data_IF_732030311041
#
_entry.id   IF_732030311041
#
_cell.length_a   1.000
_cell.length_b   1.000
_cell.length_c   1.000
_cell.angle_alpha   90.00
_cell.angle_beta   90.00
_cell.angle_gamma   90.00
#
_symmetry.space_group_name_H-M   'P 1'
#
loop_
_entity.id
_entity.type
_entity.pdbx_description
1 polymer ?
#
# COMPACT_ATOMS: atom_id res chain seq x y z
N UNK A 1 3.10 -3.07 14.90
CA UNK A 1 3.20 -4.04 13.43
C UNK A 1 2.74 -3.96 12.16
N UNK A 2 1.59 -3.40 11.99
CA UNK A 2 0.45 -2.87 11.09
C UNK A 2 0.42 -1.81 10.14
N UNK A 3 1.09 -0.99 11.03
CA UNK A 3 1.14 0.33 10.93
C UNK A 3 2.86 0.40 10.16
N UNK A 4 3.90 -0.15 10.34
CA UNK A 4 5.26 -0.51 9.89
C UNK A 4 5.12 -1.30 8.55
N UNK A 5 4.40 -2.09 8.17
CA UNK A 5 3.66 -2.83 6.91
C UNK A 5 3.24 -1.98 6.04
N UNK A 6 2.21 -1.41 6.26
CA UNK A 6 1.56 -0.20 5.73
C UNK A 6 2.77 1.01 5.52
N UNK A 7 3.94 1.37 6.01
CA UNK A 7 4.80 2.13 5.69
C UNK A 7 6.12 1.52 4.77
N UNK A 8 6.07 0.47 5.02
CA UNK A 8 7.18 -0.40 4.02
C UNK A 8 6.45 -0.57 2.79
N UNK A 9 5.07 -0.59 2.75
CA UNK A 9 4.93 -0.86 1.26
C UNK A 9 4.49 0.91 0.52
N UNK A 10 4.48 1.96 1.28
CA UNK A 10 4.33 3.31 0.84
C UNK A 10 5.44 3.35 0.57
N UNK A 11 7.09 3.08 1.21
CA UNK A 11 8.29 3.34 0.52
C UNK A 11 8.76 2.49 -0.34
N UNK A 12 7.81 1.97 -1.08
CA UNK A 12 8.34 1.24 -2.43
C UNK A 12 8.57 2.12 -2.93
N UNK A 13 7.62 2.90 -3.63
CA UNK A 13 8.37 4.44 -4.47
C UNK A 13 9.41 4.61 -4.75
N UNK A 14 10.07 5.29 -3.14
CA UNK A 14 10.95 5.58 -2.72
C UNK A 14 11.94 4.71 -3.16
N UNK A 15 11.58 3.31 -3.26
CA UNK A 15 13.08 2.63 -3.52
C UNK A 15 13.35 2.39 -4.98
N UNK A 16 11.96 2.49 -5.82
CA UNK A 16 11.76 2.05 -6.93
C UNK A 16 11.72 4.34 -8.33
N UNK A 17 10.78 4.56 -7.50
CA UNK A 17 11.01 6.05 -8.69
C UNK A 17 12.53 6.52 -9.04
N UNK A 18 13.46 6.62 -8.20
CA UNK A 18 14.44 7.15 -8.27
C UNK A 18 15.51 6.46 -9.67
N UNK A 19 15.19 4.93 -9.96
CA UNK A 19 15.92 4.33 -10.59
C UNK A 19 14.91 4.82 -12.51
N UNK A 20 13.87 4.81 -11.95
CA UNK A 20 12.73 5.44 -13.64
C UNK A 20 13.22 6.51 -13.72
N UNK A 21 13.44 7.31 -12.40
CA UNK A 21 13.82 9.04 -12.83
C UNK A 21 15.13 8.98 -13.86
N UNK A 22 16.22 8.30 -13.17
CA UNK A 22 17.18 8.32 -13.11
C UNK A 22 17.97 7.65 -14.99
N UNK A 23 16.75 6.81 -15.28
CA UNK A 23 16.77 5.91 -16.70
C UNK A 23 15.90 6.77 -17.94
N UNK A 24 15.14 7.22 -17.68
CA UNK A 24 14.14 7.38 -18.56
C UNK A 24 13.34 8.71 -17.80
N UNK A 25 13.58 9.63 -17.19
CA UNK A 25 13.17 10.91 -16.95
C UNK A 25 12.18 11.04 -15.95
N UNK A 26 11.47 12.04 -15.34
CA UNK A 26 10.58 12.30 -14.73
C UNK A 26 9.13 12.19 -15.09
N UNK A 27 8.67 13.07 -16.22
CA UNK A 27 7.92 12.00 -16.99
C UNK A 27 7.22 11.05 -16.96
N UNK A 28 8.13 10.05 -17.66
CA UNK A 28 7.92 8.36 -17.54
C UNK A 28 7.87 7.93 -15.46
N UNK A 29 8.51 8.70 -14.96
CA UNK A 29 8.04 8.35 -13.81
C UNK A 29 7.32 8.68 -13.30
N UNK A 30 6.63 9.66 -13.39
CA UNK A 30 5.53 10.15 -12.65
C UNK A 30 3.96 9.27 -13.68
N UNK A 31 4.40 8.68 -14.82
CA UNK A 31 3.70 8.20 -15.83
C UNK A 31 3.13 6.92 -14.92
N UNK A 32 4.81 6.28 -14.31
CA UNK A 32 4.56 5.11 -13.89
C UNK A 32 3.65 5.15 -12.66
N UNK A 33 4.28 6.08 -11.67
CA UNK A 33 3.50 6.29 -10.37
C UNK A 33 1.83 6.03 -10.91
N UNK A 34 1.48 6.90 -11.79
CA UNK A 34 -0.15 6.93 -11.64
C UNK A 34 -0.64 5.55 -11.93
N UNK A 35 -0.29 4.97 -13.62
CA UNK A 35 -0.67 3.98 -13.65
C UNK A 35 -0.16 2.40 -12.48
N UNK A 36 0.60 2.60 -11.93
CA UNK A 36 1.15 1.64 -10.41
C UNK A 36 0.04 1.66 -9.72
N UNK A 37 0.01 2.97 -8.57
CA UNK A 37 -1.60 3.40 -7.77
C UNK A 37 -2.77 3.50 -8.21
N UNK A 38 -3.11 3.49 -9.62
CA UNK A 38 -4.17 2.84 -10.48
C UNK A 38 -4.99 1.70 -10.72
N UNK A 39 -3.61 0.87 -10.70
CA UNK A 39 -3.73 -0.96 -10.94
C UNK A 39 -3.70 -1.56 -9.59
N UNK A 40 -3.15 -0.82 -8.54
CA UNK A 40 -3.54 -1.88 -7.26
C UNK A 40 -4.47 -1.31 -6.51
N UNK A 41 -4.52 0.32 -6.17
CA UNK A 41 -5.49 0.53 -4.99
C UNK A 41 -7.08 0.28 -5.01
N UNK A 42 -7.58 -0.27 -6.55
CA UNK A 42 -8.88 -0.60 -6.57
C UNK A 42 -9.41 -1.94 -5.90
N UNK A 43 -7.86 -3.06 -6.27
CA UNK A 43 -7.89 -4.13 -5.86
C UNK A 43 -7.86 -4.40 -4.19
N UNK A 44 -7.03 -3.71 -3.55
CA UNK A 44 -6.81 -3.88 -2.35
C UNK A 44 -7.94 -3.06 -1.31
N UNK A 45 -8.07 -1.90 -1.99
CA UNK A 45 -9.14 -1.63 -1.24
C UNK A 45 -10.51 -1.95 -1.07
N UNK A 46 -10.88 -3.08 -2.21
CA UNK A 46 -12.06 -3.85 -2.04
C UNK A 46 -11.78 -5.06 -1.05
N UNK A 47 -10.60 -5.74 -1.18
CA UNK A 47 -10.03 -6.63 -0.14
C UNK A 47 -10.01 -5.93 1.02
N UNK A 48 -9.86 -4.74 1.49
CA UNK A 48 -9.67 -4.68 2.90
C UNK A 48 -11.37 -4.65 3.25
N UNK A 49 -11.95 -3.89 2.43
CA UNK A 49 -13.99 -3.90 2.65
C UNK A 49 -14.00 -5.30 3.26
N UNK A 50 -13.84 -5.98 1.98
CA UNK A 50 -14.12 -7.36 2.49
C UNK A 50 -13.98 -8.05 3.44
N UNK A 51 -12.48 -8.16 4.03
CA UNK A 51 -12.06 -8.49 5.51
C UNK A 51 -12.01 -8.02 6.59
N UNK A 52 -13.17 -6.89 6.71
CA UNK A 52 -13.00 -6.10 8.26
C UNK A 52 -14.47 -5.92 8.00
N UNK A 53 -15.66 -7.02 7.26
CA UNK A 53 -17.32 -6.66 6.99
C UNK A 53 -17.61 -4.67 7.21
N UNK A 54 -16.76 -4.12 6.10
CA UNK A 54 -17.50 -2.46 6.46
C UNK A 54 -17.70 -2.41 4.84
N UNK A 55 -17.47 -3.44 3.72
CA UNK A 55 -18.13 -2.93 2.07
C UNK A 55 -19.70 -2.48 2.53
N UNK A 56 -19.54 -1.36 1.61
CA UNK A 56 -20.84 -0.36 1.38
C UNK A 56 -20.15 0.82 -0.09
N UNK A 57 -21.31 1.33 -0.18
CA UNK A 57 -21.29 2.59 -1.02
C UNK A 57 -20.73 4.04 -0.91
N UNK A 58 -20.44 4.30 0.56
CA UNK A 58 -20.66 5.54 1.18
C UNK A 58 -19.34 6.47 1.36
N UNK A 59 -19.17 7.38 1.30
CA UNK A 59 -18.22 8.31 1.79
C UNK A 59 -17.49 7.61 3.34
N UNK A 60 -18.13 6.97 4.16
CA UNK A 60 -17.71 6.76 5.45
C UNK A 60 -16.61 5.59 5.10
N UNK A 61 -17.20 5.11 3.71
CA UNK A 61 -16.67 3.67 3.61
C UNK A 61 -15.27 3.70 3.08
N UNK A 62 -15.33 4.78 2.21
CA UNK A 62 -14.04 5.08 1.32
C UNK A 62 -13.46 5.63 2.44
N UNK A 63 -13.30 6.35 3.73
CA UNK A 63 -12.99 7.05 4.27
C UNK A 63 -12.25 5.85 5.26
N UNK A 64 -12.80 4.68 5.63
CA UNK A 64 -12.50 3.42 6.48
C UNK A 64 -11.62 2.45 5.58
N UNK A 65 -11.71 2.96 4.37
CA UNK A 65 -10.88 2.12 3.63
C UNK A 65 -9.53 2.99 3.35
N UNK A 66 -9.49 4.03 3.00
CA UNK A 66 -8.05 4.69 3.38
C UNK A 66 -7.28 4.57 4.72
N UNK A 67 -7.93 4.39 5.68
CA UNK A 67 -7.36 4.19 6.77
C UNK A 67 -6.25 2.82 6.82
N UNK A 68 -7.16 1.95 6.17
CA UNK A 68 -5.97 0.57 5.89
C UNK A 68 -5.03 0.41 4.84
N UNK A 69 -4.83 1.73 4.07
CA UNK A 69 -4.53 1.60 2.67
C UNK A 69 -2.66 1.91 2.55
N UNK A 70 -1.86 1.52 2.03
CA UNK A 70 -0.59 1.64 1.83
C UNK A 70 -0.17 3.23 1.79
N UNK A 71 -0.99 4.19 0.56
CA UNK A 71 -1.00 5.08 0.15
C UNK A 71 -1.55 6.36 1.58
N UNK A 72 -1.69 5.90 2.64
CA UNK A 72 -2.24 6.85 3.44
C UNK A 72 -1.67 5.94 4.85
N UNK A 73 -0.29 5.81 5.29
CA UNK A 73 0.63 5.02 6.28
C UNK A 73 0.41 6.14 7.79
N UNK A 74 -0.54 5.67 8.52
CA UNK A 74 -0.31 6.00 10.03
C UNK A 74 1.36 6.70 10.20
N UNK A 75 1.17 8.12 11.17
CA UNK A 75 2.44 8.45 11.41
C UNK A 75 3.12 8.99 10.42
N UNK A 76 3.04 8.57 9.06
CA UNK A 76 3.75 9.13 8.32
C UNK A 76 3.16 10.50 6.86
N UNK A 77 1.86 9.50 7.26
CA UNK A 77 0.66 10.46 6.50
C UNK A 77 -0.10 11.36 7.44
N UNK A 78 -0.76 12.18 8.14
CA UNK A 78 -1.87 12.44 8.73
C UNK A 78 -2.93 12.87 8.51
N UNK A 79 -3.58 12.24 7.77
CA UNK A 79 -5.23 12.14 7.29
C UNK A 79 -5.98 12.34 8.72
N UNK A 80 -6.58 13.59 8.12
CA UNK A 80 -7.70 13.84 9.07
C UNK A 80 -8.96 13.80 8.58
N UNK A 81 -9.80 13.10 8.76
CA UNK A 81 -11.44 12.58 8.29
C UNK A 81 -12.40 13.79 8.97
N UNK A 82 -13.44 14.04 8.06
CA UNK A 82 -14.87 14.28 8.32
C UNK A 82 -15.58 13.86 7.48
N UNK A 83 -16.89 12.98 8.26
CA UNK A 83 -17.64 12.45 7.28
C UNK A 83 -19.06 13.69 7.61
N UNK A 84 -19.68 14.69 6.67
CA UNK A 84 -21.05 15.33 6.79
C UNK A 84 -21.99 14.20 6.67
N UNK A 85 -22.52 13.59 5.41
CA UNK A 85 -23.08 12.05 5.27
C UNK A 85 -22.87 11.15 4.52
N UNK A 86 -24.10 10.52 3.71
CA UNK A 86 -23.50 9.08 3.48
C UNK A 86 -22.38 9.91 1.53
N UNK A 87 -23.03 11.13 1.37
CA UNK A 87 -22.60 11.08 -0.31
C UNK A 87 -21.37 12.22 -0.04
N UNK A 88 -21.29 12.82 1.33
CA UNK A 88 -20.41 14.10 1.42
C UNK A 88 -19.39 13.85 2.47
N UNK A 89 -17.87 14.02 2.27
CA UNK A 89 -17.24 14.02 3.35
C UNK A 89 -15.25 15.06 2.86
N UNK A 90 -14.53 15.47 3.54
CA UNK A 90 -13.67 16.03 3.42
C UNK A 90 -12.55 15.25 4.57
N UNK A 91 -11.38 15.40 3.89
CA UNK A 91 -10.32 14.90 4.41
C UNK A 91 -9.31 15.80 4.00
N UNK A 92 -8.00 16.28 5.43
CA UNK A 92 -6.65 16.75 5.34
C UNK A 92 -6.05 16.30 5.73
N UNK A 93 -4.66 16.51 5.12
CA UNK A 93 -3.47 16.02 5.82
C UNK A 93 -2.46 17.36 6.32
N UNK A 94 -2.80 17.21 7.62
CA UNK A 94 -1.94 17.68 8.86
C UNK A 94 -0.44 17.98 8.53
N UNK A 95 0.31 16.47 8.07
CA UNK A 95 1.61 16.27 7.13
C UNK A 95 1.51 15.47 6.11
N UNK A 96 2.05 15.57 5.40
CA UNK A 96 2.00 14.64 4.32
C UNK A 96 3.67 14.00 4.23
N UNK A 97 4.12 13.10 4.52
CA UNK A 97 5.74 12.65 4.18
C UNK A 97 6.27 12.49 3.08
N UNK A 98 5.09 12.22 2.01
CA UNK A 98 5.39 12.29 0.55
C UNK A 98 5.76 13.55 0.27
N UNK A 99 5.15 14.32 0.79
CA UNK A 99 5.22 16.06 0.30
C UNK A 99 6.62 16.20 0.84
N UNK A 100 7.27 15.83 2.44
CA UNK A 100 8.43 16.44 3.01
C UNK A 100 9.47 16.03 1.70
N UNK A 101 9.46 14.96 1.40
CA UNK A 101 10.34 14.19 0.70
C UNK A 101 10.58 14.86 -0.55
N UNK A 102 9.93 15.44 -1.58
CA UNK A 102 9.70 16.19 -2.82
C UNK A 102 9.56 17.68 -2.70
N UNK A 103 9.24 17.86 -1.75
CA UNK A 103 9.75 19.73 -2.15
C UNK A 103 10.92 20.09 -1.87
N UNK A 104 11.91 19.76 -1.06
CA UNK A 104 13.04 19.78 -1.63
C UNK A 104 13.93 19.68 -3.10
N UNK A 105 13.16 18.91 -3.83
CA UNK A 105 13.06 18.74 -5.07
C UNK A 105 13.27 19.85 -6.08
N UNK A 106 11.99 20.38 -5.69
CA UNK A 106 11.13 21.80 -6.33
C UNK A 106 9.86 21.74 -6.40
N UNK A 107 9.14 22.68 -7.23
CA UNK A 107 8.06 22.48 -7.53
C UNK A 107 7.58 22.05 -8.33
N UNK A 108 8.33 21.81 -9.40
CA UNK A 108 7.80 20.67 -10.53
C UNK A 108 7.98 19.20 -10.03
N UNK A 109 8.94 18.84 -9.06
CA UNK A 109 8.08 17.64 -8.13
C UNK A 109 7.02 17.69 -7.76
N UNK A 110 6.72 18.63 -6.84
CA UNK A 110 5.65 19.17 -5.84
C UNK A 110 4.51 18.88 -6.89
N UNK A 111 4.34 19.95 -8.30
CA UNK A 111 3.58 19.61 -9.36
C UNK A 111 3.22 18.16 -9.61
N UNK A 112 4.17 17.31 -10.44
CA UNK A 112 3.88 15.81 -10.31
C UNK A 112 3.52 15.48 -9.05
N UNK A 113 3.27 15.44 -8.19
CA UNK A 113 3.02 14.85 -7.00
C UNK A 113 1.67 14.94 -6.31
N UNK A 114 1.67 16.12 -6.22
CA UNK A 114 0.43 16.64 -5.68
C UNK A 114 -0.72 16.89 -6.58
N UNK A 115 -0.30 17.35 -7.82
CA UNK A 115 -1.32 17.53 -8.75
C UNK A 115 -1.60 16.16 -10.15
N UNK A 116 -0.67 16.01 -10.80
CA UNK A 116 -0.49 14.76 -11.58
C UNK A 116 -0.88 13.88 -11.28
N UNK A 117 -0.02 13.08 -10.03
CA UNK A 117 -0.29 11.82 -9.18
C UNK A 117 -1.31 11.81 -8.80
N UNK A 118 -1.31 12.53 -7.29
CA UNK A 118 -2.79 12.21 -6.37
C UNK A 118 -3.77 12.40 -7.14
N UNK A 119 -4.28 13.71 -8.20
CA UNK A 119 -5.82 13.54 -8.36
C UNK A 119 -6.37 12.49 -9.28
N UNK A 120 -5.80 11.46 -9.80
CA UNK A 120 -6.19 10.72 -11.03
C UNK A 120 -6.02 9.26 -9.88
N UNK A 121 -4.96 9.15 -8.83
CA UNK A 121 -4.97 8.10 -7.56
C UNK A 121 -6.05 8.15 -6.93
N UNK A 122 -6.49 9.13 -6.41
CA UNK A 122 -7.29 9.58 -4.75
C UNK A 122 -9.06 8.86 -5.93
N UNK A 123 -9.07 9.41 -6.77
CA UNK A 123 -10.39 8.97 -7.91
C UNK A 123 -10.36 7.48 -8.11
N UNK A 124 -9.34 7.11 -8.53
CA UNK A 124 -8.99 5.83 -8.27
C UNK A 124 -9.26 4.84 -7.10
N UNK A 125 -8.99 5.29 -6.37
CA UNK A 125 -9.15 4.37 -4.71
C UNK A 125 -10.70 4.60 -4.25
N UNK A 126 -10.66 6.16 -4.03
CA UNK A 126 -12.52 6.14 -4.16
C UNK A 126 -13.23 5.28 -4.74
N UNK A 127 -13.04 4.95 -5.72
CA UNK A 127 -13.95 4.91 -7.05
C UNK A 127 -14.45 2.94 -7.21
N UNK A 128 -13.22 2.53 -6.18
CA UNK A 128 -13.36 1.45 -5.77
C UNK A 128 -15.20 0.63 -4.94
N UNK A 129 -15.07 1.87 -4.07
CA UNK A 129 -16.10 2.25 -3.42
C UNK A 129 -17.16 2.21 -3.76
N UNK A 130 -17.21 3.43 -4.23
CA UNK A 130 -18.27 3.93 -5.10
C UNK A 130 -17.98 5.02 -6.65
N UNK A 131 -18.62 4.25 -7.77
CA UNK A 131 -17.73 4.75 -8.87
C UNK A 131 -18.11 6.04 -9.29
N UNK A 132 -19.25 6.87 -8.31
CA UNK A 132 -19.37 8.03 -8.81
C UNK A 132 -19.16 9.01 -7.79
N UNK A 133 -18.15 8.43 -6.80
CA UNK A 133 -17.07 10.10 -6.16
C UNK A 133 -16.29 9.99 -6.47
N UNK A 134 -15.95 11.35 -6.12
CA UNK A 134 -14.87 12.33 -6.38
C UNK A 134 -14.10 12.97 -5.82
N UNK A 135 -13.05 12.85 -5.87
CA UNK A 135 -12.01 13.36 -4.91
C UNK A 135 -11.37 14.99 -5.23
N UNK A 136 -11.80 15.80 -4.95
CA UNK A 136 -11.65 17.07 -5.39
C UNK A 136 -10.79 18.08 -4.47
N UNK A 137 -9.36 18.85 -4.94
CA UNK A 137 -8.91 19.56 -3.82
C UNK A 137 -9.60 20.79 -3.65
N UNK A 138 -9.29 21.07 -2.40
CA UNK A 138 -9.97 22.78 -1.56
C UNK A 138 -8.56 23.26 -1.97
N UNK A 139 -7.14 22.61 -1.69
CA UNK A 139 -6.21 23.42 -1.55
C UNK A 139 -4.79 21.79 -1.77
N UNK A 140 -3.69 22.59 -2.24
CA UNK A 140 -2.85 21.58 -2.22
C UNK A 140 -1.18 22.14 -2.33
N UNK A 141 -0.11 22.04 -2.47
CA UNK A 141 1.15 22.39 -2.57
C UNK A 141 1.05 23.19 -3.57
N UNK A 142 2.45 23.71 -3.99
CA UNK A 142 3.03 24.23 -3.39
C UNK A 142 2.76 24.53 -2.18
N UNK A 143 3.39 24.75 -1.05
CA UNK A 143 3.33 25.49 0.23
C UNK A 143 3.36 26.82 0.09
N UNK A 144 2.58 27.63 0.12
CA UNK A 144 2.77 29.24 0.12
C UNK A 144 2.13 30.18 1.10
N UNK A 145 2.78 30.48 1.92
CA UNK A 145 4.07 30.10 2.55
C UNK A 145 4.40 29.01 2.91
N UNK A 146 5.51 28.34 2.74
CA UNK A 146 6.48 27.46 3.26
C UNK A 146 5.74 26.45 4.43
N UNK A 147 5.21 27.38 5.50
CA UNK A 147 4.63 26.96 6.80
C UNK A 147 3.33 26.49 6.87
N UNK A 148 2.81 26.58 5.12
CA UNK A 148 1.12 26.54 5.25
C UNK A 148 1.12 25.41 5.64
N UNK A 149 -0.39 25.18 6.72
CA UNK A 149 -0.79 23.43 7.06
C UNK A 149 -2.52 24.21 7.34
N UNK A 150 -3.51 22.90 6.64
CA UNK A 150 -2.75 21.48 6.64
C UNK A 150 -2.10 21.80 4.94
N UNK A 151 -1.17 20.36 4.56
CA UNK A 151 -0.30 20.40 3.43
C UNK A 151 -1.41 20.93 2.45
N UNK A 152 -2.41 19.85 2.54
CA UNK A 152 -3.69 19.41 1.76
C UNK A 152 -4.52 19.33 2.23
N UNK A 153 -5.71 19.65 1.48
CA UNK A 153 -7.26 19.80 1.89
C UNK A 153 -8.19 19.19 0.64
N UNK A 154 -8.96 18.06 0.49
CA UNK A 154 -9.86 17.61 -0.27
C UNK A 154 -11.41 17.27 0.15
N UNK A 155 -11.90 17.64 -0.90
CA UNK A 155 -13.71 17.26 -0.61
C UNK A 155 -13.69 15.63 -1.22
N UNK A 156 -14.67 14.85 -0.71
CA UNK A 156 -15.11 13.48 -1.05
C UNK A 156 -16.83 13.80 -1.81
N UNK A 157 -17.06 13.46 -2.70
CA UNK A 157 -18.57 13.57 -3.11
C UNK A 157 -18.85 13.09 -3.87
N UNK A 158 -19.70 12.15 -3.40
CA UNK A 158 -20.71 11.01 -4.44
C UNK A 158 -21.34 11.83 -5.63
N UNK A 159 -21.32 12.24 -6.21
CA UNK A 159 -22.42 12.97 -7.43
C UNK A 159 -23.29 12.12 -7.91
N UNK A 160 -25.04 11.78 -7.23
CA UNK A 160 -25.67 10.33 -7.90
C UNK A 160 -25.99 11.29 -9.53
N UNK A 161 -25.70 11.93 -10.06
CA UNK A 161 -25.90 12.20 -11.61
C UNK A 161 -24.92 12.37 -12.37
N UNK A 162 -23.64 12.52 -11.77
CA UNK A 162 -22.31 12.10 -12.86
C UNK A 162 -22.20 10.55 -13.25
N UNK A 163 -21.84 11.01 -14.45
CA UNK A 163 -21.32 9.42 -15.29
C UNK A 163 -20.35 8.34 -13.88
N UNK A 164 -20.63 7.59 -14.03
CA UNK A 164 -19.41 6.22 -13.49
C UNK A 164 -18.30 6.43 -13.70
N UNK A 165 -17.57 6.33 -12.87
CA UNK A 165 -16.11 6.82 -13.40
C UNK A 165 -15.24 5.83 -13.99
N UNK A 166 -15.11 5.00 -15.26
CA UNK A 166 -14.34 3.60 -15.52
C UNK A 166 -13.51 2.91 -14.24
N UNK A 167 -14.07 1.88 -14.49
CA UNK A 167 -12.73 1.43 -13.89
C UNK A 167 -11.66 0.74 -14.47
N UNK A 168 -10.38 1.48 -13.97
CA UNK A 168 -9.26 1.50 -14.43
C UNK A 168 -8.56 0.58 -15.13
N UNK A 169 -8.03 0.62 -16.57
CA UNK A 169 -7.75 -0.54 -17.24
C UNK A 169 -6.71 -1.08 -17.07
N UNK A 170 -5.11 -0.31 -15.90
CA UNK A 170 -4.41 -0.53 -15.24
C UNK A 170 -4.92 -1.54 -13.97
N UNK A 171 -5.89 -1.72 -13.56
CA UNK A 171 -6.89 -2.49 -12.29
C UNK A 171 -7.11 -3.86 -13.10
N UNK A 172 -7.50 -3.54 -14.30
CA UNK A 172 -7.94 -4.88 -14.78
C UNK A 172 -7.42 -5.69 -15.71
N UNK A 173 -6.50 -5.25 -16.06
CA UNK A 173 -5.01 -5.86 -15.80
C UNK A 173 -4.20 -6.51 -14.81
N UNK A 174 -4.20 -6.05 -13.32
CA UNK A 174 -4.01 -6.08 -12.52
C UNK A 174 -4.58 -7.46 -12.31
N UNK A 175 -5.64 -7.54 -11.81
CA UNK A 175 -6.84 -7.75 -11.07
C UNK A 175 -6.36 -9.73 -12.33
N UNK A 176 -6.48 -10.00 -13.21
CA UNK A 176 -5.68 -11.29 -13.46
C UNK A 176 -4.82 -11.54 -12.78
N UNK A 177 -3.80 -11.60 -12.20
CA UNK A 177 -2.62 -12.21 -11.25
C UNK A 177 -3.29 -12.62 -10.39
N UNK A 178 -2.28 -13.85 -10.30
CA UNK A 178 -2.78 -14.84 -9.04
C UNK A 178 -2.47 -13.83 -7.48
N UNK A 179 -1.67 -12.65 -7.60
CA UNK A 179 -1.98 -11.78 -6.53
C UNK A 179 -3.26 -11.01 -5.57
N UNK A 180 -3.81 -10.99 -7.12
CA UNK A 180 -5.11 -10.59 -6.61
C UNK A 180 -6.18 -11.61 -6.58
N UNK A 181 -5.97 -12.92 -7.27
CA UNK A 181 -7.39 -14.04 -7.20
C UNK A 181 -6.99 -14.91 -5.41
N UNK A 182 -6.02 -14.11 -4.41
CA UNK A 182 -5.52 -15.03 -3.49
C UNK A 182 -6.98 -14.99 -2.98
N UNK A 183 -7.13 -15.81 -2.04
CA UNK A 183 -8.45 -15.77 -0.71
C UNK A 183 -7.97 -14.63 -0.03
N UNK A 184 -8.91 -14.42 0.97
CA UNK A 184 -9.05 -13.26 1.30
C UNK A 184 -8.00 -13.95 3.01
N UNK A 185 -6.93 -12.92 3.30
CA UNK A 185 -6.54 -13.53 4.58
C UNK A 185 -7.36 -14.23 5.96
N UNK A 186 -7.12 -15.29 6.19
CA UNK A 186 -8.20 -15.74 7.52
C UNK A 186 -7.69 -15.73 9.01
N UNK A 187 -8.26 -15.06 9.79
CA UNK A 187 -7.52 -15.22 11.38
C UNK A 187 -7.03 -16.50 11.66
N UNK A 188 -6.01 -16.06 12.01
CA UNK A 188 -4.98 -17.31 12.89
C UNK A 188 -5.62 -17.81 13.87
N UNK A 189 -5.20 -19.12 13.99
CA UNK A 189 -6.95 -20.21 15.05
C UNK A 189 -6.12 -20.15 16.55
N UNK A 190 -4.33 -19.54 16.31
CA UNK A 190 -3.64 -19.64 17.69
C UNK A 190 -3.74 -18.37 18.43
N UNK A 191 -3.93 -17.29 17.52
CA UNK A 191 -4.35 -16.11 17.80
C UNK A 191 -5.58 -15.45 19.13
N UNK A 192 -5.91 -14.52 19.64
CA UNK A 192 -7.16 -14.44 20.61
C UNK A 192 -7.95 -13.78 19.50
N UNK A 193 -9.00 -13.86 19.42
CA UNK A 193 -10.00 -12.45 19.12
C UNK A 193 -11.42 -12.14 19.39
N UNK A 194 -10.74 -12.26 21.18
CA UNK A 194 -11.31 -11.26 22.62
C UNK A 194 -11.02 -10.13 22.99
N UNK A 195 -9.85 -9.36 22.25
CA UNK A 195 -8.92 -8.71 22.71
C UNK A 195 -9.10 -7.45 21.54
N UNK A 196 -9.74 -7.62 20.88
CA UNK A 196 -10.52 -6.33 20.52
C UNK A 196 -11.28 -6.25 18.88
N UNK A 197 -11.60 -5.29 18.43
CA UNK A 197 -12.29 -5.61 17.21
C UNK A 197 -12.10 -6.76 16.22
N UNK A 198 -13.45 -7.63 15.62
CA UNK A 198 -13.00 -8.79 14.82
C UNK A 198 -13.13 -8.22 13.25
N UNK A 199 -13.92 -7.37 13.36
CA UNK A 199 -14.08 -6.54 12.15
C UNK A 199 -13.84 -4.91 12.23
N UNK A 200 -14.80 -3.79 11.38
CA UNK A 200 -14.68 -2.86 11.36
C UNK A 200 -15.94 -2.24 10.85
N UNK A 201 -17.08 -3.02 11.77
CA UNK A 201 -18.44 -2.51 11.11
C UNK A 201 -19.27 -1.29 11.47
N UNK A 202 -18.43 -1.08 12.90
CA UNK A 202 -19.09 -0.01 13.60
C UNK A 202 -18.73 1.75 12.71
N UNK A 203 -19.15 2.76 12.70
CA UNK A 203 -19.01 3.91 12.32
C UNK A 203 -17.69 4.17 12.84
N UNK A 204 -17.19 4.89 11.70
CA UNK A 204 -15.36 5.66 11.31
C UNK A 204 -14.94 6.26 12.46
N UNK A 205 -14.10 5.29 13.23
CA UNK A 205 -12.89 5.80 14.18
C UNK A 205 -12.15 6.90 13.46
N UNK A 206 -12.00 8.45 13.77
CA UNK A 206 -11.21 9.41 13.23
C UNK A 206 -9.89 9.18 13.69
N UNK A 207 -9.51 8.64 15.10
CA UNK A 207 -8.68 8.27 15.18
C UNK A 207 -8.18 6.89 15.50
N UNK A 208 -8.46 5.66 14.70
CA UNK A 208 -8.50 4.89 14.25
C UNK A 208 -6.59 4.16 14.66
N UNK A 209 -6.76 3.38 15.88
CA UNK A 209 -5.38 2.82 16.08
C UNK A 209 -5.46 1.11 15.45
N UNK A 210 -4.36 0.95 15.13
CA UNK A 210 -4.51 -0.96 14.88
C UNK A 210 -4.72 -1.59 15.91
N UNK A 211 -4.27 -1.53 17.07
CA UNK A 211 -4.51 -1.49 18.52
C UNK A 211 -6.13 -1.88 18.75
N UNK A 212 -6.74 -1.43 18.50
CA UNK A 212 -8.21 -2.12 18.18
C UNK A 212 -8.54 -3.12 18.31
N UNK A 213 -8.46 -3.32 16.64
CA UNK A 213 -8.34 -4.82 16.48
C UNK A 213 -7.90 -5.85 17.24
N UNK A 214 -8.37 -7.26 17.23
CA UNK A 214 -7.72 -7.93 17.75
C UNK A 214 -6.71 -9.05 17.14
N UNK A 215 -6.14 -9.55 18.06
CA UNK A 215 -4.82 -10.59 17.76
C UNK A 215 -4.80 -11.00 16.41
N UNK A 216 -5.71 -11.68 16.41
CA UNK A 216 -6.56 -12.19 14.98
C UNK A 216 -6.73 -11.69 13.36
N UNK A 217 -7.11 -10.40 14.19
CA UNK A 217 -7.71 -10.05 13.19
C UNK A 217 -6.44 -8.80 12.60
N UNK A 218 -5.75 -8.77 13.41
CA UNK A 218 -4.35 -7.60 12.99
C UNK A 218 -3.30 -8.77 12.73
N UNK A 219 -3.53 -10.31 12.47
CA UNK A 219 -2.88 -11.09 12.05
C UNK A 219 -3.37 -11.00 10.02
N UNK A 220 -4.54 -11.36 10.26
CA UNK A 220 -5.34 -11.09 8.72
C UNK A 220 -4.84 -9.57 8.13
N UNK A 221 -5.01 -8.78 8.71
CA UNK A 221 -4.48 -7.34 7.98
C UNK A 221 -3.37 -7.19 7.68
N UNK A 222 -2.91 -7.58 8.27
CA UNK A 222 -0.83 -7.38 8.19
C UNK A 222 -0.68 -8.96 7.15
N UNK A 223 -1.25 -9.62 6.67
CA UNK A 223 -1.26 -10.20 5.43
C UNK A 223 -1.83 -9.71 4.32
N UNK A 224 -2.95 -9.06 4.36
CA UNK A 224 -3.59 -8.17 3.09
C UNK A 224 -2.56 -7.09 2.95
N UNK A 225 -1.93 -5.88 4.11
CA UNK A 225 -1.18 -4.91 4.14
C UNK A 225 0.24 -5.82 3.26
N UNK A 226 0.18 -6.59 3.74
CA UNK A 226 1.83 -6.83 2.61
C UNK A 226 1.17 -7.49 1.38
N UNK A 227 -0.07 -7.64 1.06
CA UNK A 227 0.00 -8.16 -0.43
C UNK A 227 -0.61 -6.68 -1.30
N UNK A 228 -0.83 -5.66 -0.43
CA UNK A 228 -1.28 -4.14 -1.08
C UNK A 228 0.38 -3.79 -1.40
N UNK A 229 1.81 -4.41 -1.03
CA UNK A 229 2.81 -3.84 -1.38
C UNK A 229 3.02 -4.74 -2.70
N UNK A 230 2.76 -5.98 -2.44
CA UNK A 230 3.18 -6.79 -3.56
C UNK A 230 2.25 -6.63 -4.90
N UNK A 231 0.81 -5.98 -4.70
CA UNK A 231 0.30 -5.96 -6.19
C UNK A 231 1.11 -4.45 -6.56
N UNK A 232 1.36 -3.15 -5.46
CA UNK A 232 1.82 -2.60 -6.02
C UNK A 232 3.28 -2.66 -6.62
N UNK A 233 4.28 -3.34 -6.32
CA UNK A 233 5.33 -3.71 -6.83
C UNK A 233 5.11 -4.27 -8.19
N UNK A 234 3.90 -5.36 -8.43
CA UNK A 234 3.55 -6.29 -9.87
C UNK A 234 3.52 -4.84 -10.89
N UNK A 235 2.44 -4.15 -10.34
CA UNK A 235 1.60 -2.91 -11.43
C UNK A 235 3.01 -2.13 -11.50
N UNK A 236 3.84 -1.72 -10.94
CA UNK A 236 5.44 -0.82 -10.89
C UNK A 236 5.79 -1.74 -11.81
N UNK A 237 6.51 -2.86 -11.90
CA UNK A 237 6.96 -3.64 -12.72
C UNK A 237 6.67 -4.16 -14.35
N UNK A 238 5.33 -4.18 -13.81
CA UNK A 238 4.21 -4.33 -15.50
C UNK A 238 4.46 -2.77 -16.65
N UNK A 239 4.28 -1.72 -15.46
CA UNK A 239 4.31 -0.38 -16.52
C UNK A 239 5.29 -0.04 -16.93
N UNK A 240 6.60 -0.63 -15.90
CA UNK A 240 8.08 -0.02 -16.55
C UNK A 240 8.48 -1.36 -17.59
N UNK A 241 8.21 -2.32 -17.40
CA UNK A 241 7.92 -3.29 -18.96
C UNK A 241 7.59 -2.60 -20.10
N UNK A 242 6.31 -2.12 -19.78
CA UNK A 242 5.52 -0.94 -20.95
C UNK A 242 6.06 -0.15 -21.85
N UNK A 243 7.05 0.24 -20.49
CA UNK A 243 7.62 1.70 -21.20
C UNK A 243 9.02 0.98 -21.55
N UNK A 244 9.23 0.18 -21.54
CA UNK A 244 11.32 -0.20 -21.34
C UNK A 244 11.12 -1.71 -22.33
N UNK A 245 12.04 -2.38 -21.11
CA UNK A 245 11.75 -4.22 -21.44
C UNK A 245 11.63 -4.80 -20.04
N UNK A 246 10.92 -5.87 -20.04
CA UNK A 246 10.92 -6.86 -19.30
C UNK A 246 12.71 -7.31 -18.54
N UNK A 247 14.03 -7.33 -19.27
CA UNK A 247 14.74 -6.86 -18.62
C UNK A 247 15.14 -5.84 -17.27
N UNK A 248 14.25 -4.86 -18.00
CA UNK A 248 14.83 -3.14 -17.51
C UNK A 248 13.87 -3.22 -16.34
N UNK A 249 12.37 -4.08 -16.32
CA UNK A 249 11.59 -3.92 -15.17
C UNK A 249 12.25 -4.72 -14.37
N UNK A 250 12.96 -6.32 -15.01
CA UNK A 250 13.61 -6.90 -13.39
C UNK A 250 14.72 -6.09 -12.74
N UNK A 251 15.39 -5.92 -13.84
CA UNK A 251 16.79 -5.15 -13.18
C UNK A 251 16.47 -4.13 -12.07
N UNK A 252 15.57 -3.25 -12.51
CA UNK A 252 15.10 -1.97 -11.47
C UNK A 252 14.06 -2.40 -10.23
N UNK A 253 13.23 -3.94 -10.16
CA UNK A 253 12.82 -4.46 -9.55
C UNK A 253 13.49 -5.27 -8.50
N UNK A 254 14.73 -5.52 -8.82
CA UNK A 254 15.83 -6.40 -7.52
C UNK A 254 16.06 -5.16 -7.15
N UNK A 255 16.42 -3.76 -7.62
CA UNK A 255 16.97 -2.54 -6.85
C UNK A 255 15.82 -2.10 -5.96
N UNK A 256 14.87 -1.93 -6.61
CA UNK A 256 13.33 -1.72 -5.85
C UNK A 256 13.14 -2.70 -4.33
N UNK A 257 13.24 -3.89 -4.79
CA UNK A 257 13.62 -5.04 -3.65
C UNK A 257 14.65 -4.42 -2.60
N UNK A 258 15.61 -4.85 -3.06
CA UNK A 258 16.72 -4.57 -2.45
C UNK A 258 16.61 -3.55 -1.39
N UNK A 259 16.34 -2.25 -1.66
CA UNK A 259 16.21 -1.01 -1.33
C UNK A 259 15.07 -1.03 -0.18
N UNK A 260 14.05 -1.85 -0.38
CA UNK A 260 12.87 -1.52 0.37
C UNK A 260 13.47 -2.53 2.07
N UNK A 261 13.53 -3.42 1.52
CA UNK A 261 13.96 -4.95 2.23
C UNK A 261 14.87 -4.66 3.06
N UNK A 262 15.72 -3.69 2.89
CA UNK A 262 16.99 -3.25 3.75
C UNK A 262 16.56 -2.20 4.94
N UNK A 263 15.79 -1.14 4.08
CA UNK A 263 15.32 -0.51 5.34
C UNK A 263 14.57 -0.95 6.36
N UNK A 264 13.31 -1.80 5.62
CA UNK A 264 11.88 -2.34 6.22
C UNK A 264 12.58 -3.62 7.22
N UNK A 265 13.48 -4.01 6.97
CA UNK A 265 14.40 -5.36 8.09
C UNK A 265 15.29 -4.53 9.65
N UNK A 266 15.35 -3.39 8.56
CA UNK A 266 16.18 -2.57 10.24
C UNK A 266 14.92 -1.78 11.02
N UNK A 267 14.10 -1.32 10.86
CA UNK A 267 12.70 -0.49 11.62
C UNK A 267 12.08 -1.97 12.02
N UNK A 268 12.16 -3.08 11.47
CA UNK A 268 11.44 -4.43 11.76
C UNK A 268 11.92 -4.68 13.22
N UNK A 269 13.10 -4.97 13.03
CA UNK A 269 14.42 -5.31 14.05
C UNK A 269 14.49 -4.52 15.45
N UNK A 270 14.40 -2.80 15.07
CA UNK A 270 14.52 -2.24 16.05
C UNK A 270 12.81 -2.34 17.06
N UNK A 271 12.08 -2.12 16.02
CA UNK A 271 10.40 -2.66 16.35
C UNK A 271 10.34 -3.98 17.63
N UNK A 272 11.13 -4.93 16.70
CA UNK A 272 11.19 -6.45 17.28
C UNK A 272 12.36 -6.44 18.64
N UNK A 273 12.85 -5.47 19.13
CA UNK A 273 14.01 -5.21 19.32
C UNK A 273 14.90 -6.70 19.77
N UNK A 274 15.13 -6.95 17.94
CA UNK A 274 15.62 -7.93 17.55
C UNK A 274 17.39 -8.10 17.64
N UNK A 275 17.93 -9.06 18.26
CA UNK A 275 19.59 -9.22 17.83
C UNK A 275 20.02 -9.27 16.31
N UNK A 276 21.54 -8.80 15.97
CA UNK A 276 21.81 -9.40 14.72
C UNK A 276 22.49 -10.79 15.22
N UNK A 277 21.36 -12.03 16.01
CA UNK A 277 21.56 -13.06 15.92
C UNK A 277 20.68 -14.23 14.84
N UNK A 278 20.35 -15.50 14.97
CA UNK A 278 19.72 -16.48 14.18
C UNK A 278 18.47 -15.72 15.23
N UNK A 279 18.23 -15.93 16.25
CA UNK A 279 16.52 -15.10 16.74
C UNK A 279 16.08 -14.06 16.45
N UNK A 280 16.94 -13.27 16.12
CA UNK A 280 16.72 -12.27 15.96
C UNK A 280 16.46 -11.55 14.21
N UNK A 281 17.07 -12.79 13.61
CA UNK A 281 16.85 -12.86 12.41
C UNK A 281 15.21 -13.35 11.87
N UNK A 282 15.19 -14.73 12.35
CA UNK A 282 13.84 -15.44 12.35
C UNK A 282 12.77 -14.82 12.82
N UNK A 283 12.83 -14.00 13.53
CA UNK A 283 11.66 -12.99 14.11
C UNK A 283 11.38 -11.79 13.07
N UNK A 284 12.20 -11.45 12.91
CA UNK A 284 12.10 -10.23 11.13
C UNK A 284 11.56 -10.86 9.86
N UNK A 285 12.59 -11.99 9.77
CA UNK A 285 12.05 -12.80 8.60
C UNK A 285 10.42 -12.89 8.42
N UNK A 286 10.21 -13.84 9.76
CA UNK A 286 8.99 -13.87 10.00
C UNK A 286 7.55 -13.14 9.71
N UNK A 287 7.74 -11.71 10.02
CA UNK A 287 7.39 -10.41 9.71
C UNK A 287 7.81 -9.69 8.90
N UNK A 288 8.33 -9.96 7.78
CA UNK A 288 8.84 -9.23 6.69
C UNK A 288 8.21 -9.11 5.42
N UNK A 289 7.72 -8.16 5.31
CA UNK A 289 6.81 -7.85 3.75
C UNK A 289 6.80 -8.41 2.53
N UNK A 290 8.28 -8.77 2.36
CA UNK A 290 8.66 -8.41 1.23
C UNK A 290 8.82 -10.75 1.07
N UNK A 291 8.49 -11.34 2.13
CA UNK A 291 7.90 -13.17 2.29
C UNK A 291 7.22 -13.30 2.96
N UNK A 292 5.94 -12.11 3.03
CA UNK A 292 4.45 -12.42 3.56
C UNK A 292 3.73 -11.34 2.55
N UNK A 293 2.45 -11.75 1.93
CA UNK A 293 1.67 -13.45 2.78
C UNK A 293 2.47 -14.87 2.25
N UNK A 294 2.42 -15.58 3.29
CA UNK A 294 3.27 -16.91 2.76
C UNK A 294 2.39 -17.47 1.63
N UNK A 295 0.94 -17.10 1.85
CA UNK A 295 -0.16 -17.97 0.62
C UNK A 295 0.45 -17.29 -0.68
N UNK A 296 1.11 -16.25 -0.76
CA UNK A 296 1.11 -15.24 -1.75
C UNK A 296 3.27 -16.08 -2.49
N UNK A 297 3.91 -16.26 -1.26
CA UNK A 297 5.30 -15.95 -1.58
C UNK A 297 5.83 -17.31 -1.50
N UNK A 298 5.08 -18.23 -0.29
CA UNK A 298 5.06 -19.67 0.03
C UNK A 298 6.36 -20.05 0.56
N UNK A 299 6.96 -18.44 1.18
CA UNK A 299 8.68 -18.57 1.63
C UNK A 299 8.60 -19.17 3.46
N UNK A 300 9.30 -20.10 3.31
CA UNK A 300 9.61 -20.79 5.05
C UNK A 300 10.48 -20.31 5.37
N UNK A 301 10.77 -20.08 6.89
CA UNK A 301 11.77 -20.01 7.86
C UNK A 301 12.14 -20.70 8.87
N UNK A 302 12.85 -21.96 8.42
CA UNK A 302 13.11 -22.73 9.58
C UNK A 302 14.52 -22.95 10.69
N UNK A 303 14.34 -23.24 11.90
CA UNK A 303 15.65 -23.58 12.28
C UNK A 303 15.97 -24.68 12.25
N UNK A 304 17.60 -25.53 12.06
CA UNK A 304 18.27 -26.53 11.92
C UNK A 304 17.99 -27.43 13.12
N UNK A 305 17.44 -28.53 13.29
CA UNK A 305 17.55 -29.26 14.83
C UNK A 305 18.69 -29.09 16.05
N UNK A 306 19.77 -28.64 15.14
CA UNK A 306 20.85 -28.01 15.87
C UNK A 306 20.84 -26.30 16.41
N UNK A 307 19.74 -25.78 16.26
CA UNK A 307 19.59 -24.56 15.82
C UNK A 307 21.07 -23.46 15.82
N UNK A 308 22.05 -24.20 15.10
CA UNK A 308 23.04 -23.65 14.76
C UNK A 308 22.57 -22.82 12.89
N UNK A 309 21.79 -22.97 12.40
CA UNK A 309 21.78 -22.41 11.49
C UNK A 309 19.81 -21.84 11.39
N UNK A 310 19.53 -20.86 10.08
CA UNK A 310 18.22 -20.92 9.84
C UNK A 310 18.19 -21.39 7.87
N UNK A 311 17.24 -21.92 7.90
CA UNK A 311 16.56 -22.26 6.50
C UNK A 311 15.88 -21.49 6.11
N UNK A 312 15.81 -20.95 4.84
CA UNK A 312 14.96 -20.03 3.86
C UNK A 312 15.06 -20.75 2.67
N UNK A 313 13.40 -21.49 2.77
CA UNK A 313 13.26 -22.54 1.26
C UNK A 313 12.31 -20.92 0.84
N UNK A 314 12.13 -20.85 -0.52
CA UNK A 314 11.18 -20.37 -1.27
C UNK A 314 10.74 -21.25 -2.37
N UNK A 315 9.60 -21.92 -2.27
CA UNK A 315 8.68 -22.91 -3.00
C UNK A 315 8.21 -22.44 -4.29
N UNK A 316 7.25 -23.25 -4.77
CA UNK A 316 6.67 -22.60 -6.28
C UNK A 316 5.30 -21.97 -5.38
N UNK A 317 5.06 -21.22 -4.86
CA UNK A 317 4.32 -19.80 -4.17
C UNK A 317 3.35 -19.57 -5.56
N UNK A 318 2.01 -18.82 -5.70
CA UNK A 318 1.06 -18.23 -6.28
C UNK A 318 2.29 -16.76 -7.19
N UNK A 319 3.15 -16.41 -6.20
CA UNK A 319 4.24 -14.92 -6.83
C UNK A 319 5.37 -15.36 -8.23
N UNK A 320 5.84 -16.87 -7.44
CA UNK A 320 6.91 -17.43 -8.69
C UNK A 320 6.08 -18.04 -9.82
N UNK A 321 4.68 -18.64 -9.60
CA UNK A 321 4.07 -19.26 -10.93
C UNK A 321 3.06 -18.16 -11.63
N UNK A 322 3.40 -16.58 -11.54
CA UNK A 322 3.30 -15.84 -12.39
C UNK A 322 4.18 -15.89 -14.04
N UNK A 323 3.38 -15.74 -14.99
CA UNK A 323 3.64 -16.51 -15.71
C UNK A 323 4.51 -15.65 -16.54
N UNK A 324 4.80 -14.04 -16.81
CA UNK A 324 5.70 -13.26 -17.08
C UNK A 324 6.67 -12.89 -16.18
N UNK A 325 6.85 -13.80 -14.82
CA UNK A 325 7.92 -13.36 -13.97
C UNK A 325 8.08 -11.81 -13.52
N UNK A 326 6.76 -10.96 -13.67
CA UNK A 326 7.44 -9.63 -13.09
C UNK A 326 7.13 -9.72 -11.86
N UNK A 327 7.75 -10.22 -10.45
CA UNK A 327 7.42 -10.09 -9.32
C UNK A 327 8.42 -10.13 -8.17
N UNK A 328 8.28 -10.20 -7.30
CA UNK A 328 9.26 -9.90 -6.47
C UNK A 328 9.94 -11.30 -6.19
N UNK A 329 9.00 -12.05 -5.93
CA UNK A 329 9.44 -13.69 -5.42
C UNK A 329 9.92 -14.35 -6.68
N UNK A 330 9.78 -13.92 -8.00
CA UNK A 330 10.36 -14.36 -9.09
C UNK A 330 11.88 -13.54 -9.21
N UNK A 331 12.06 -13.09 -8.86
CA UNK A 331 13.20 -11.63 -9.08
C UNK A 331 14.40 -12.09 -7.80
#
# INVERSE_FOLDING_TARGET
MARELLLAGHLIDRSGMPHVIGRFGRDTMRDVAIDEWMAASPIYTKRMQRLLDFEGDTVETIFKGMQLDVGAPPEFMDFRYVVHDDSHGEFRLDHCGALMDVEPMGDDFVQAMCHEIEDPTFDATAMATNPRAQVRPIHRPPRIPADRTPHCAWTVTIVAEAQPLPYPPQAEQLADSNAAHLPLAGPPGDLPTDDGWTDYAASLDPDLTMERFSSATLASVMDEACLQGHLLSRAFLLHVAERSTVADALEIGAKQLCGIAGLTTKRLARLLGAGPDLDGLAAVLGVHPMILPRSYTDVRVERTDHGDALIVSLDHGPGVAEDDGLTWPAI
#
